data_IF_471475534217
#
_entry.id   IF_471475534217
#
_cell.length_a   1.000
_cell.length_b   1.000
_cell.length_c   1.000
_cell.angle_alpha   90.00
_cell.angle_beta   90.00
_cell.angle_gamma   90.00
#
_symmetry.space_group_name_H-M   'P 1'
#
loop_
_entity.id
_entity.type
_entity.pdbx_description
1 polymer ?
#
# COMPACT_ATOMS: atom_id res chain seq x y z
N UNK A 1 2.35 4.33 13.39
CA UNK A 1 1.99 3.44 11.87
C UNK A 1 2.91 4.04 10.91
N UNK A 2 3.04 3.23 9.82
CA UNK A 2 4.03 2.99 8.86
C UNK A 2 3.36 3.05 7.98
N UNK A 3 2.26 1.75 7.47
CA UNK A 3 1.33 2.13 6.38
C UNK A 3 -0.11 1.86 6.81
N UNK A 4 -1.07 2.13 6.03
CA UNK A 4 -2.32 1.49 6.16
C UNK A 4 -2.70 1.18 4.59
N UNK A 5 -3.03 -0.42 4.04
CA UNK A 5 -4.24 -0.75 3.23
C UNK A 5 -4.99 -0.99 2.72
N UNK A 6 -5.93 -0.60 1.79
CA UNK A 6 -7.29 -0.55 2.00
C UNK A 6 -7.75 -1.27 0.66
N UNK A 7 -8.49 -1.95 0.02
CA UNK A 7 -8.60 -3.25 -0.92
C UNK A 7 -6.97 -4.37 -0.14
N UNK A 8 -7.36 -5.07 -0.79
CA UNK A 8 -6.22 -6.35 -1.10
C UNK A 8 -5.83 -7.23 0.05
N UNK A 9 -5.58 -6.24 1.14
CA UNK A 9 -4.41 -6.70 2.13
C UNK A 9 -4.84 -7.43 3.45
N UNK A 10 -5.73 -7.86 3.31
CA UNK A 10 -6.26 -8.33 4.57
C UNK A 10 -6.38 -9.66 4.79
N UNK A 11 -6.92 -10.43 4.03
CA UNK A 11 -6.91 -12.32 3.67
C UNK A 11 -5.64 -12.67 3.88
N UNK A 12 -4.75 -11.98 3.33
CA UNK A 12 -2.90 -12.49 2.31
C UNK A 12 -2.32 -12.32 3.72
N UNK A 13 -2.02 -11.37 4.82
CA UNK A 13 -1.41 -11.62 5.74
C UNK A 13 -2.07 -13.21 7.16
N UNK A 14 -3.46 -13.32 6.80
CA UNK A 14 -4.11 -14.71 7.33
C UNK A 14 -3.79 -16.25 6.95
N UNK A 15 -3.55 -15.61 5.19
CA UNK A 15 -3.22 -17.26 4.73
C UNK A 15 -1.81 -17.32 4.77
N UNK A 16 -1.23 -16.44 4.74
CA UNK A 16 0.59 -16.66 4.80
C UNK A 16 0.78 -16.85 5.81
N UNK A 17 0.24 -15.87 7.42
CA UNK A 17 0.58 -17.25 8.31
C UNK A 17 -0.09 -18.67 8.61
N UNK A 18 -1.17 -18.86 8.47
CA UNK A 18 -1.62 -20.39 8.30
C UNK A 18 -0.73 -21.46 7.20
N UNK A 19 -0.17 -20.61 6.80
CA UNK A 19 0.93 -21.68 6.02
C UNK A 19 2.36 -21.79 6.42
N UNK A 20 2.63 -20.80 7.42
CA UNK A 20 3.93 -20.57 8.13
C UNK A 20 4.78 -21.58 9.27
N UNK A 21 3.68 -22.69 9.58
CA UNK A 21 3.94 -23.92 10.08
C UNK A 21 5.34 -24.91 8.87
N UNK A 22 5.30 -24.83 8.07
CA UNK A 22 6.06 -25.36 7.33
C UNK A 22 7.46 -24.64 6.96
N UNK A 23 8.13 -24.19 7.61
CA UNK A 23 9.79 -23.35 7.72
C UNK A 23 10.55 -23.98 7.34
N UNK A 24 11.23 -23.41 6.60
CA UNK A 24 13.23 -23.41 7.23
C UNK A 24 13.53 -23.11 5.59
N UNK A 25 13.77 -23.40 4.58
CA UNK A 25 14.49 -22.77 3.56
C UNK A 25 14.33 -22.25 1.75
N UNK A 26 13.08 -21.98 2.09
CA UNK A 26 12.44 -21.01 0.33
C UNK A 26 12.15 -19.62 0.89
N UNK A 27 13.00 -18.47 -0.01
CA UNK A 27 13.00 -17.04 -0.03
C UNK A 27 11.61 -16.77 0.11
N UNK A 28 11.60 -16.07 1.34
CA UNK A 28 10.39 -15.37 1.77
C UNK A 28 9.72 -14.81 0.58
N UNK A 29 10.33 -13.71 -0.05
CA UNK A 29 9.43 -13.02 -1.03
C UNK A 29 8.50 -14.33 -2.20
N UNK A 30 8.69 -15.15 -2.84
CA UNK A 30 8.20 -16.05 -3.19
C UNK A 30 6.94 -16.56 -2.88
N UNK A 31 7.10 -16.73 -1.82
CA UNK A 31 5.38 -17.44 -1.10
C UNK A 31 4.53 -16.56 -0.97
N UNK A 32 4.86 -14.99 -0.37
CA UNK A 32 4.31 -13.50 -0.34
C UNK A 32 3.80 -13.24 -2.11
N UNK A 33 4.48 -13.34 -3.22
CA UNK A 33 4.70 -13.15 -4.56
C UNK A 33 3.31 -14.31 -4.88
N UNK A 34 3.86 -15.81 -4.55
CA UNK A 34 3.07 -16.54 -5.18
C UNK A 34 1.54 -16.30 -4.72
N UNK A 35 1.26 -15.90 -3.35
CA UNK A 35 -0.27 -15.38 -2.59
C UNK A 35 -0.78 -13.99 -3.43
N UNK A 36 -0.16 -13.24 -3.25
CA UNK A 36 -0.39 -12.11 -4.50
C UNK A 36 -1.27 -12.77 -5.76
N UNK A 37 -0.07 -13.75 -6.43
CA UNK A 37 -0.69 -13.95 -7.74
C UNK A 37 -1.73 -14.68 -7.84
N UNK A 38 -1.71 -15.90 -6.81
CA UNK A 38 -3.32 -16.63 -7.03
C UNK A 38 -4.47 -15.86 -6.35
N UNK A 39 -4.40 -14.61 -5.49
CA UNK A 39 -5.65 -14.12 -5.08
C UNK A 39 -5.71 -12.96 -5.91
N UNK A 40 -4.49 -12.23 -6.96
CA UNK A 40 -4.98 -11.27 -7.96
C UNK A 40 -6.36 -11.23 -8.93
N UNK A 41 -5.82 -13.27 -9.39
CA UNK A 41 -7.08 -14.21 -10.08
C UNK A 41 -8.25 -14.21 -9.58
N UNK A 42 -8.44 -14.19 -7.86
CA UNK A 42 -9.81 -14.03 -7.19
C UNK A 42 -10.74 -12.75 -6.86
N UNK A 43 -9.71 -11.77 -7.08
CA UNK A 43 -10.38 -10.64 -6.69
C UNK A 43 -11.46 -10.05 -7.90
N UNK A 44 -12.35 -9.33 -7.39
CA UNK A 44 -13.20 -8.87 -8.65
C UNK A 44 -12.41 -7.84 -9.38
N UNK A 45 -11.58 -8.01 -10.59
CA UNK A 45 -11.12 -6.75 -10.99
C UNK A 45 -11.85 -6.00 -11.98
N UNK A 46 -13.03 -5.90 -12.25
CA UNK A 46 -13.99 -5.94 -13.20
C UNK A 46 -14.38 -4.52 -12.93
N UNK A 47 -14.74 -4.15 -11.46
CA UNK A 47 -15.51 -3.24 -11.12
C UNK A 47 -14.45 -2.24 -9.89
N UNK A 48 -14.60 -1.04 -9.99
CA UNK A 48 -14.05 -0.09 -8.62
C UNK A 48 -14.51 -1.00 -7.31
N UNK A 49 -13.69 -0.85 -6.39
CA UNK A 49 -14.55 -1.17 -4.67
C UNK A 49 -14.70 0.22 -4.33
N UNK A 50 -14.27 1.12 -4.13
CA UNK A 50 -14.05 2.63 -3.54
C UNK A 50 -13.82 3.66 -4.09
N UNK A 51 -13.94 4.86 -3.82
CA UNK A 51 -13.76 5.80 -4.35
C UNK A 51 -12.29 6.56 -3.22
N UNK A 52 -11.38 7.51 -3.66
CA UNK A 52 -10.73 8.52 -2.46
C UNK A 52 -10.48 9.29 -2.70
N UNK A 53 -10.90 10.20 -1.83
CA UNK A 53 -10.72 11.58 -1.65
C UNK A 53 -9.71 12.28 -0.62
N UNK A 54 -8.60 12.99 -1.32
CA UNK A 54 -7.97 14.14 -0.71
C UNK A 54 -8.04 15.08 -0.81
N UNK A 55 -8.43 16.16 0.08
CA UNK A 55 -8.59 17.74 0.60
C UNK A 55 -7.68 18.46 -0.17
N UNK A 56 -8.49 18.93 -1.70
CA UNK A 56 -7.73 20.07 -2.62
C UNK A 56 -7.33 19.08 -3.65
N UNK A 57 -7.43 17.86 -3.57
CA UNK A 57 -7.03 17.26 -4.82
C UNK A 57 -8.61 16.88 -5.95
N UNK A 58 -8.53 16.40 -7.12
CA UNK A 58 -9.42 15.49 -7.53
C UNK A 58 -9.69 14.28 -7.25
N UNK A 59 -10.98 14.09 -6.92
CA UNK A 59 -11.07 12.80 -6.30
C UNK A 59 -10.87 11.61 -7.63
N UNK A 60 -10.77 10.29 -6.64
CA UNK A 60 -10.27 8.61 -7.55
C UNK A 60 -11.79 8.02 -7.31
N UNK A 61 -12.73 8.47 -8.53
CA UNK A 61 -13.73 7.33 -8.06
C UNK A 61 -13.66 5.76 -8.72
N UNK A 62 -12.59 5.36 -8.58
CA UNK A 62 -12.18 4.19 -9.68
C UNK A 62 -11.33 3.21 -9.02
N UNK A 63 -11.14 3.52 -7.53
CA UNK A 63 -9.96 3.00 -6.45
C UNK A 63 -10.16 0.91 -6.39
N UNK A 64 -8.86 0.72 -6.96
CA UNK A 64 -9.48 -0.96 -6.88
C UNK A 64 -8.44 -1.10 -5.71
N UNK A 65 -7.31 -0.58 -4.72
CA UNK A 65 -6.14 -0.98 -4.15
C UNK A 65 -5.52 0.42 -3.75
N UNK A 66 -5.50 0.90 -2.07
CA UNK A 66 -4.99 2.17 -2.05
C UNK A 66 -3.69 1.45 -0.80
N UNK A 67 -2.86 2.41 -0.90
CA UNK A 67 -1.77 2.34 0.23
C UNK A 67 -1.81 3.85 0.35
N UNK A 68 -2.10 4.18 2.34
CA UNK A 68 -1.74 5.20 3.07
C UNK A 68 -0.21 4.83 3.68
N UNK A 69 0.77 5.97 3.09
CA UNK A 69 1.89 5.91 3.93
C UNK A 69 2.12 6.70 4.45
N UNK A 70 3.13 6.70 5.63
CA UNK A 70 3.69 7.64 6.81
C UNK A 70 5.07 7.21 6.14
N UNK A 71 5.85 6.09 5.95
CA UNK A 71 7.04 6.08 5.44
C UNK A 71 7.52 5.20 4.33
N UNK A 72 8.65 5.67 3.54
CA UNK A 72 8.97 4.81 2.12
C UNK A 72 10.31 3.77 2.65
N UNK A 73 10.91 3.17 2.85
CA UNK A 73 10.16 2.01 1.53
C UNK A 73 8.66 1.03 2.06
N UNK A 74 7.59 1.16 1.46
CA UNK A 74 6.34 0.48 1.39
C UNK A 74 6.45 -0.99 2.65
N UNK A 75 7.18 -1.39 1.89
CA UNK A 75 8.05 -3.57 2.07
C UNK A 75 9.09 -3.67 1.45
N UNK A 76 9.73 -5.09 1.92
CA UNK A 76 10.95 -4.86 1.33
C UNK A 76 10.84 -6.71 0.69
N UNK A 77 10.96 -6.92 -0.59
CA UNK A 77 10.69 -7.86 -1.52
C UNK A 77 12.37 -8.67 -1.44
N UNK A 78 12.33 -9.62 -0.78
CA UNK A 78 13.62 -9.88 -0.25
C UNK A 78 14.33 -8.92 0.33
N UNK A 79 15.57 -9.25 -0.72
CA UNK A 79 16.89 -7.79 -0.25
C UNK A 79 16.37 -6.34 -0.46
N UNK A 80 15.15 -6.13 -1.65
CA UNK A 80 15.09 -5.14 -2.61
C UNK A 80 13.68 -4.03 -1.75
N UNK A 81 14.30 -2.61 -1.55
CA UNK A 81 13.01 -1.81 -0.90
C UNK A 81 11.86 -1.80 -2.20
N UNK A 82 10.71 -1.75 -1.77
CA UNK A 82 9.33 -2.02 -2.54
C UNK A 82 9.12 -0.22 -2.47
N UNK A 83 9.79 0.23 -3.26
CA UNK A 83 9.50 2.21 -3.19
C UNK A 83 8.83 2.34 -3.89
N UNK A 84 7.09 3.19 -3.02
CA UNK A 84 6.01 3.28 -4.12
C UNK A 84 5.81 4.71 -4.06
N UNK A 85 6.65 5.31 -2.31
CA UNK A 85 6.54 7.22 -2.41
C UNK A 85 7.75 7.31 -1.57
N UNK A 86 8.86 7.81 -2.64
CA UNK A 86 10.59 8.10 -2.32
C UNK A 86 10.13 9.25 -1.01
N UNK A 87 9.25 9.98 -1.23
CA UNK A 87 9.22 11.54 -0.75
C UNK A 87 8.01 10.95 0.66
N UNK A 88 8.01 9.85 1.16
CA UNK A 88 7.03 9.71 2.61
C UNK A 88 8.13 9.27 3.07
N UNK A 89 8.38 10.56 4.50
CA UNK A 89 9.64 10.42 5.16
C UNK A 89 8.78 10.51 6.55
N UNK A 90 9.22 10.32 7.68
CA UNK A 90 8.97 10.89 9.02
C UNK A 90 8.50 12.04 9.65
N UNK A 91 8.69 12.84 8.60
CA UNK A 91 9.25 14.31 8.67
C UNK A 91 8.07 15.27 7.63
N UNK A 92 7.48 14.28 7.24
CA UNK A 92 6.33 15.04 6.33
C UNK A 92 5.30 14.22 6.53
N UNK A 93 3.93 14.90 5.85
CA UNK A 93 2.60 14.14 6.00
C UNK A 93 2.14 13.06 4.79
N UNK A 94 1.40 12.45 4.71
CA UNK A 94 1.21 10.78 4.39
C UNK A 94 1.08 11.19 2.99
N UNK A 95 1.85 10.01 2.34
CA UNK A 95 1.52 9.78 0.77
C UNK A 95 0.30 8.60 0.42
N UNK A 96 -0.59 8.90 -0.55
CA UNK A 96 -1.63 7.95 -0.78
C UNK A 96 -1.29 7.40 -1.92
N UNK A 97 -1.22 6.50 -2.47
CA UNK A 97 -1.38 5.80 -3.84
C UNK A 97 -2.08 4.88 -4.21
N UNK A 98 -2.60 5.11 -5.00
CA UNK A 98 -4.35 4.46 -5.65
C UNK A 98 -4.19 3.71 -6.83
N UNK A 99 -3.92 2.55 -6.97
CA UNK A 99 -4.10 1.70 -8.29
C UNK A 99 -5.71 1.49 -8.26
N UNK A 100 -6.24 2.22 -10.13
CA UNK A 100 -7.16 2.04 -10.44
C UNK A 100 -7.59 1.34 -11.43
N UNK A 101 -6.45 0.50 -11.58
CA UNK A 101 -6.59 -0.94 -12.51
C UNK A 101 -5.52 -2.17 -11.66
N UNK A 102 -6.28 -3.67 -11.62
CA UNK A 102 -5.35 -4.54 -11.08
C UNK A 102 -4.70 -5.42 -12.49
N UNK A 103 -4.68 -4.76 -13.74
CA UNK A 103 -4.64 -5.64 -14.75
C UNK A 103 -3.50 -6.16 -14.75
N UNK A 104 -3.24 -7.62 -15.26
CA UNK A 104 -1.53 -7.87 -14.85
C UNK A 104 -0.61 -7.11 -15.81
N UNK A 105 -1.02 -6.32 -16.90
CA UNK A 105 0.30 -5.79 -17.33
C UNK A 105 0.66 -4.51 -17.02
N UNK A 106 -0.76 -3.85 -16.67
CA UNK A 106 0.10 -2.33 -16.13
C UNK A 106 0.41 -2.41 -14.40
N UNK A 107 -0.16 -3.76 -13.87
CA UNK A 107 0.55 -3.89 -12.17
C UNK A 107 1.93 -4.26 -12.76
N UNK A 108 1.98 -4.97 -13.28
CA UNK A 108 3.15 -5.75 -13.29
C UNK A 108 4.28 -4.33 -13.67
N UNK A 109 4.16 -3.39 -14.64
CA UNK A 109 5.17 -2.51 -14.67
C UNK A 109 4.95 -1.38 -13.39
N UNK A 110 3.80 -1.49 -12.93
CA UNK A 110 3.88 -0.69 -11.30
C UNK A 110 4.93 -1.13 -10.43
N UNK A 111 4.96 -2.73 -10.62
CA UNK A 111 5.65 -3.48 -9.78
C UNK A 111 7.27 -3.63 -9.72
N UNK A 112 7.67 -3.60 -11.07
CA UNK A 112 8.94 -3.45 -11.63
C UNK A 112 9.18 -1.92 -11.88
N UNK A 113 8.73 -0.53 -11.85
CA UNK A 113 8.79 0.44 -11.25
C UNK A 113 9.62 0.67 -9.71
N UNK A 114 8.20 0.20 -9.04
CA UNK A 114 8.72 0.27 -7.45
C UNK A 114 10.37 -0.73 -6.90
N UNK A 115 10.20 -1.55 -7.96
CA UNK A 115 11.53 -2.11 -7.41
C UNK A 115 12.79 -1.35 -7.76
N UNK A 116 12.74 -0.09 -8.58
CA UNK A 116 13.20 0.46 -9.09
C UNK A 116 13.71 1.60 -8.13
N UNK A 117 13.45 2.83 -9.45
CA UNK A 117 13.63 4.14 -8.42
C UNK A 117 11.92 4.90 -8.22
N UNK A 118 11.17 4.02 -8.85
CA UNK A 118 9.57 4.59 -8.25
C UNK A 118 9.14 5.24 -9.50
N UNK A 119 10.08 5.70 -10.15
CA UNK A 119 9.44 7.65 -10.44
C UNK A 119 8.45 7.02 -12.08
N UNK A 120 8.34 5.62 -12.52
CA UNK A 120 7.16 4.93 -13.19
C UNK A 120 6.15 5.07 -13.31
N UNK A 121 5.96 5.33 -11.85
CA UNK A 121 4.50 4.88 -11.07
C UNK A 121 3.69 6.26 -11.44
N UNK A 122 4.17 7.33 -10.66
CA UNK A 122 3.66 9.04 -10.68
C UNK A 122 3.10 9.01 -12.37
N UNK A 123 3.76 8.76 -13.64
CA UNK A 123 3.42 9.20 -14.76
C UNK A 123 2.75 8.00 -15.33
N UNK A 124 1.62 7.15 -14.90
CA UNK A 124 1.27 6.02 -14.83
C UNK A 124 -0.66 6.58 -14.98
N UNK A 125 -0.98 6.78 -16.17
CA UNK A 125 -2.51 7.03 -15.87
C UNK A 125 -3.61 6.06 -14.69
N UNK A 126 -2.92 4.27 -14.96
CA UNK A 126 -3.47 3.85 -13.83
C UNK A 126 -3.24 4.02 -12.17
N UNK A 127 -2.17 5.08 -12.30
CA UNK A 127 -2.02 4.93 -10.71
C UNK A 127 -2.43 6.41 -10.27
N UNK A 128 -2.89 6.92 -9.43
CA UNK A 128 -2.91 7.83 -8.66
C UNK A 128 -2.08 8.28 -7.42
N UNK A 129 -1.54 9.37 -7.47
CA UNK A 129 -0.60 9.77 -6.53
C UNK A 129 -0.76 10.89 -5.54
N UNK A 130 -0.66 10.98 -4.49
CA UNK A 130 -1.11 12.31 -3.84
C UNK A 130 0.16 12.17 -2.80
N UNK A 131 1.16 13.76 -2.95
CA UNK A 131 2.06 13.65 -1.43
C UNK A 131 1.83 14.59 -0.45
N UNK A 132 1.74 14.72 0.68
CA UNK A 132 1.84 15.59 1.09
C UNK A 132 0.29 15.71 2.08
N UNK A 133 -0.27 14.47 2.32
CA UNK A 133 -1.69 14.32 2.50
C UNK A 133 -1.72 14.59 4.35
N UNK A 134 -2.86 15.51 4.60
CA UNK A 134 -2.92 15.91 5.97
C UNK A 134 -4.65 14.93 6.08
N UNK A 135 -5.14 14.84 5.17
CA UNK A 135 -6.91 14.23 5.49
C UNK A 135 -7.26 13.82 4.32
N UNK A 136 -8.16 12.65 4.15
CA UNK A 136 -8.06 11.65 3.50
C UNK A 136 -9.24 10.82 3.53
N UNK A 137 -10.08 10.90 2.78
CA UNK A 137 -11.66 9.62 2.77
C UNK A 137 -11.80 8.87 2.09
N UNK A 138 -12.06 7.83 2.33
CA UNK A 138 -12.05 6.32 1.43
C UNK A 138 -13.36 6.13 1.81
N UNK A 139 -14.49 6.04 0.88
CA UNK A 139 -15.42 5.70 0.32
C UNK A 139 -15.76 4.17 -0.26
N UNK A 140 -16.07 3.00 0.24
CA UNK A 140 -16.19 2.03 -0.22
C UNK A 140 -17.76 2.00 -0.93
N UNK A 141 -17.93 1.26 -2.30
CA UNK A 141 -19.18 1.11 -2.68
C UNK A 141 -19.48 -0.35 -2.20
N UNK A 142 -19.14 -0.51 -0.96
CA UNK A 142 -19.67 -1.85 -0.57
C UNK A 142 -18.46 -2.26 0.70
N UNK A 143 -18.48 -3.25 1.89
CA UNK A 143 -17.57 -3.28 2.37
C UNK A 143 -16.23 -3.98 2.07
N UNK A 144 -15.08 -3.33 2.07
CA UNK A 144 -13.77 -2.98 1.53
C UNK A 144 -12.89 -3.48 2.53
N UNK A 145 -12.24 -4.74 2.40
CA UNK A 145 -11.23 -5.10 3.85
C UNK A 145 -9.63 -3.45 3.69
N UNK A 146 -9.86 -3.84 5.04
CA UNK A 146 -8.20 -2.95 5.21
C UNK A 146 -7.59 -3.52 6.30
N UNK A 147 -6.20 -2.91 6.57
CA UNK A 147 -5.07 -3.37 7.13
C UNK A 147 -4.25 -2.45 7.54
N UNK A 148 -3.87 -2.44 8.92
CA UNK A 148 -2.46 -1.63 9.22
C UNK A 148 -1.68 -2.18 10.14
N UNK A 149 -0.47 -1.86 9.07
CA UNK A 149 1.11 -1.97 9.28
C UNK A 149 0.90 -3.54 9.54
N UNK A 150 0.62 -4.10 8.47
CA UNK A 150 0.24 -5.45 8.19
C UNK A 150 -0.72 -6.31 8.91
N UNK A 151 -1.63 -5.56 10.17
CA UNK A 151 -2.69 -6.54 10.40
C UNK A 151 -3.72 -6.23 9.94
N UNK A 152 -4.72 -7.46 9.78
CA UNK A 152 -5.91 -7.09 8.84
C UNK A 152 -6.92 -7.16 10.51
N UNK A 153 -7.57 -5.77 9.80
CA UNK A 153 -8.76 -5.17 10.94
C UNK A 153 -10.05 -5.14 10.14
N UNK A 154 -10.63 -5.98 9.31
CA UNK A 154 -11.84 -5.95 9.36
C UNK A 154 -12.26 -5.69 7.62
N UNK A 155 -13.56 -5.70 7.37
CA UNK A 155 -13.95 -5.02 6.42
C UNK A 155 -14.95 -4.22 6.57
N UNK A 156 -14.42 -2.89 5.93
CA UNK A 156 -15.12 -1.70 6.56
C UNK A 156 -15.98 -0.60 5.78
N UNK A 157 -16.48 0.24 5.53
CA UNK A 157 -17.53 0.73 4.01
C UNK A 157 -16.94 2.56 4.36
N UNK A 158 -16.57 2.99 5.05
CA UNK A 158 -15.46 4.62 5.16
C UNK A 158 -14.16 4.03 6.23
N UNK A 159 -13.31 4.60 5.77
CA UNK A 159 -12.45 5.25 6.45
C UNK A 159 -11.76 6.23 6.17
N UNK A 160 -11.52 7.20 7.22
CA UNK A 160 -10.90 8.54 7.72
C UNK A 160 -9.31 8.07 7.97
N UNK A 161 -8.31 8.80 7.31
CA UNK A 161 -6.94 8.91 7.78
C UNK A 161 -6.79 10.28 7.69
N UNK A 162 -5.82 10.58 9.21
CA UNK A 162 -5.19 11.60 9.11
C UNK A 162 -3.96 12.06 9.71
N UNK A 163 -3.43 12.92 9.42
CA UNK A 163 -1.97 12.93 9.82
C UNK A 163 -1.98 13.69 10.91
N UNK A 164 -0.93 13.32 11.86
CA UNK A 164 -1.43 14.14 13.41
C UNK A 164 0.56 14.37 13.01
N UNK A 165 1.24 15.54 13.20
CA UNK A 165 2.58 15.51 13.70
C UNK A 165 3.16 15.34 14.84
N UNK A 166 4.23 15.33 14.95
CA UNK A 166 4.52 15.04 16.38
C UNK A 166 4.31 13.92 17.61
N UNK A 167 3.15 13.44 17.33
CA UNK A 167 2.38 12.32 17.56
C UNK A 167 3.31 11.41 18.75
N UNK A 168 4.07 11.20 18.37
CA UNK A 168 5.01 10.21 19.06
C UNK A 168 6.95 10.80 18.91
N UNK A 169 7.47 10.40 19.96
CA UNK A 169 8.52 10.90 20.13
C UNK A 169 10.07 9.38 19.93
N UNK A 170 10.59 9.65 18.40
CA UNK A 170 11.55 8.58 18.36
C UNK A 170 13.03 8.78 18.86
N UNK A 171 13.75 7.23 19.17
CA UNK A 171 14.99 7.41 19.22
C UNK A 171 15.55 6.83 18.45
N UNK A 172 16.16 7.51 17.38
CA UNK A 172 16.92 7.41 15.99
C UNK A 172 18.72 6.69 16.68
N UNK A 173 18.96 6.09 16.15
CA UNK A 173 20.52 6.47 16.00
C UNK A 173 21.32 6.36 15.68
N UNK A 174 22.98 7.38 16.12
CA UNK A 174 23.25 8.00 15.82
C UNK A 174 23.83 8.00 14.38
N UNK A 175 23.86 8.43 13.16
CA UNK A 175 24.38 8.15 11.93
C UNK A 175 25.98 8.94 12.29
N UNK A 176 26.60 7.82 11.83
CA UNK A 176 28.10 7.88 12.12
C UNK A 176 28.46 8.39 10.55
N UNK A 177 28.23 10.07 10.76
CA UNK A 177 29.07 10.46 9.67
C UNK A 177 30.31 9.89 9.55
N UNK A 178 31.01 9.56 7.96
CA UNK A 178 31.95 8.95 7.75
C UNK A 178 32.42 10.13 6.46
#
# INVERSE_FOLDING_TARGET
MFHVGIGFDAAVVAEVERRGSLKRWANHALFGWAAFDTWLRKYDRKRAHFSVRVEGKPTVDDGMFTVCLNTDPYTFIGTRPFTIAPEATLDRPLSIVTLRTLDAVPLLRILSSALGSGRQLRNSKNVSFHADVTHAEIDGYGPIPHQVDGDYLGDIEHLELRYEPDALSLVVPRTNSR
#
